data_IF_871560240221
#
_entry.id   IF_871560240221
#
_cell.length_a   1.000
_cell.length_b   1.000
_cell.length_c   1.000
_cell.angle_alpha   90.00
_cell.angle_beta   90.00
_cell.angle_gamma   90.00
#
_symmetry.space_group_name_H-M   'P 1'
#
loop_
_entity.id
_entity.type
_entity.pdbx_description
1 polymer ?
#
# COMPACT_ATOMS: atom_id res chain seq x y z
N UNK A 1 6.50 -21.59 19.82
CA UNK A 1 5.58 -21.20 18.55
C UNK A 1 4.34 -19.99 19.24
N UNK A 2 4.76 -18.27 18.94
CA UNK A 2 4.31 -17.22 19.61
C UNK A 2 2.93 -16.79 19.22
N UNK A 3 2.17 -17.26 20.33
CA UNK A 3 0.73 -16.64 19.95
C UNK A 3 0.48 -15.45 19.27
N UNK A 4 0.56 -15.04 18.39
CA UNK A 4 0.35 -13.49 18.04
C UNK A 4 -1.29 -13.57 17.81
N UNK A 5 -1.53 -13.13 18.95
CA UNK A 5 -2.79 -11.69 19.53
C UNK A 5 -3.63 -11.31 17.94
N UNK A 6 -4.36 -11.94 17.13
CA UNK A 6 -4.55 -10.87 16.09
C UNK A 6 -5.66 -9.86 16.75
N UNK A 7 -4.93 -8.88 17.14
CA UNK A 7 -6.17 -7.57 17.47
C UNK A 7 -6.59 -7.07 16.53
N UNK A 8 -8.09 -6.97 16.27
CA UNK A 8 -9.22 -6.46 14.94
C UNK A 8 -8.38 -5.44 14.95
N UNK A 9 -7.74 -4.76 13.76
CA UNK A 9 -8.00 -3.72 13.35
C UNK A 9 -8.74 -2.57 13.76
N UNK A 10 -9.15 -1.73 14.31
CA UNK A 10 -9.30 -0.84 14.33
C UNK A 10 -10.18 0.34 12.92
N UNK A 11 -9.44 -0.22 12.35
CA UNK A 11 -9.33 0.47 10.32
C UNK A 11 -10.28 -0.41 9.96
N UNK A 12 -11.05 0.58 9.69
CA UNK A 12 -12.79 0.31 8.91
C UNK A 12 -12.39 0.28 7.76
N UNK A 13 -12.94 -0.44 6.28
CA UNK A 13 -12.61 -1.05 5.31
C UNK A 13 -12.90 0.36 4.23
N UNK A 14 -13.64 1.39 5.23
CA UNK A 14 -14.34 2.67 4.51
C UNK A 14 -12.69 3.41 4.44
N UNK A 15 -12.16 3.37 5.56
CA UNK A 15 -10.80 4.42 5.41
C UNK A 15 -9.88 3.60 4.20
N UNK A 16 -9.57 2.60 4.30
CA UNK A 16 -8.23 1.54 3.70
C UNK A 16 -8.74 1.89 2.20
N UNK A 17 -10.44 1.78 1.77
CA UNK A 17 -10.51 2.21 0.13
C UNK A 17 -10.87 3.76 -0.07
N UNK A 18 -10.71 4.37 0.91
CA UNK A 18 -10.58 6.38 0.60
C UNK A 18 -8.91 6.37 0.47
N UNK A 19 -8.08 5.74 0.77
CA UNK A 19 -6.41 6.31 0.76
C UNK A 19 -5.92 5.18 -1.11
N UNK A 20 -6.83 4.18 -1.01
CA UNK A 20 -6.64 3.12 -2.10
C UNK A 20 -6.99 4.05 -3.62
N UNK A 21 -8.41 4.93 -3.24
CA UNK A 21 -8.84 4.96 -4.25
C UNK A 21 -8.37 6.86 -4.39
N UNK A 22 -7.96 7.34 -3.62
CA UNK A 22 -6.92 8.68 -3.68
C UNK A 22 -6.64 8.82 -4.64
N UNK A 23 -6.77 9.63 -6.01
CA UNK A 23 -6.41 10.47 -6.79
C UNK A 23 -4.83 10.82 -6.79
N UNK A 24 -4.02 11.07 -5.43
CA UNK A 24 -2.50 11.41 -5.04
C UNK A 24 -2.00 10.43 -5.37
N UNK A 25 -1.18 10.50 -5.84
CA UNK A 25 0.32 9.63 -5.84
C UNK A 25 0.65 9.42 -4.27
N UNK A 26 0.85 8.01 -3.68
CA UNK A 26 1.20 7.89 -2.71
C UNK A 26 1.85 6.70 -2.13
N UNK A 27 2.98 6.32 -2.06
CA UNK A 27 3.63 5.10 -1.39
C UNK A 27 4.27 4.85 -0.01
N UNK A 28 4.88 3.71 0.50
CA UNK A 28 5.28 3.55 1.47
C UNK A 28 6.95 2.81 1.41
N UNK A 29 7.94 3.39 2.04
CA UNK A 29 9.03 2.51 1.73
C UNK A 29 9.45 2.14 3.03
N UNK A 30 10.70 0.66 2.96
CA UNK A 30 11.16 0.49 4.24
C UNK A 30 11.82 1.50 4.82
N UNK A 31 12.95 0.73 5.18
CA UNK A 31 14.09 1.58 5.93
C UNK A 31 15.26 1.65 4.70
N UNK A 32 15.21 0.46 4.02
CA UNK A 32 16.22 0.26 3.22
C UNK A 32 15.58 1.23 1.50
N UNK A 33 14.62 2.17 1.56
CA UNK A 33 14.33 2.51 0.57
C UNK A 33 13.65 1.79 -0.42
N UNK A 34 12.95 0.68 -0.68
CA UNK A 34 12.50 -0.47 -1.06
C UNK A 34 11.08 -0.51 -0.94
N UNK A 35 9.90 -0.09 -2.17
CA UNK A 35 8.51 0.02 -1.63
C UNK A 35 8.19 -1.04 -1.19
N UNK A 36 7.36 -0.74 -0.11
CA UNK A 36 6.62 -2.10 0.57
C UNK A 36 5.00 -1.76 0.52
N UNK A 37 4.67 -0.79 -0.22
CA UNK A 37 3.44 -0.13 -0.80
C UNK A 37 3.20 0.82 -2.03
N UNK A 38 2.62 1.04 -2.90
CA UNK A 38 1.98 2.15 -3.46
C UNK A 38 0.70 2.05 -4.39
N UNK A 39 -0.12 2.93 -3.81
CA UNK A 39 -1.60 3.26 -4.42
C UNK A 39 -1.48 2.90 -5.92
N UNK A 40 -2.61 3.12 -6.23
CA UNK A 40 -2.41 2.82 -7.67
C UNK A 40 -2.43 3.96 -8.58
N UNK A 41 -2.93 4.88 -8.01
CA UNK A 41 -2.68 5.99 -8.77
C UNK A 41 -0.79 6.84 -9.16
N UNK A 42 -0.42 5.59 -7.95
CA UNK A 42 1.33 6.13 -8.09
C UNK A 42 1.96 5.20 -9.57
N UNK A 43 1.24 3.76 -9.86
CA UNK A 43 1.54 3.42 -11.10
C UNK A 43 1.38 4.14 -12.26
N UNK A 44 0.13 4.33 -12.62
CA UNK A 44 -0.67 5.36 -13.24
C UNK A 44 0.72 6.86 -13.54
N UNK A 45 1.19 7.19 -12.55
CA UNK A 45 2.17 8.34 -12.99
C UNK A 45 3.34 7.92 -13.14
N UNK A 46 3.64 6.83 -13.59
CA UNK A 46 4.84 6.10 -13.95
C UNK A 46 4.18 5.86 -15.27
N UNK A 47 3.09 5.40 -15.75
CA UNK A 47 2.84 4.70 -16.87
C UNK A 47 3.34 3.15 -16.41
N UNK A 48 3.44 2.69 -15.28
CA UNK A 48 3.58 1.34 -15.09
C UNK A 48 2.55 0.23 -15.53
N UNK A 49 2.66 -0.79 -15.72
CA UNK A 49 1.70 -1.73 -15.80
C UNK A 49 1.36 -2.11 -14.29
N UNK A 50 -0.26 -2.32 -13.77
CA UNK A 50 -0.64 -2.96 -13.00
C UNK A 50 -0.26 -4.42 -12.27
N UNK A 51 0.23 -4.74 -13.21
CA UNK A 51 2.01 -5.79 -12.60
C UNK A 51 2.97 -5.68 -12.36
N UNK A 52 3.72 -4.82 -12.37
CA UNK A 52 4.79 -4.23 -12.15
C UNK A 52 5.33 -4.41 -10.78
N UNK A 53 5.82 -5.28 -10.23
CA UNK A 53 6.37 -5.68 -9.19
C UNK A 53 7.25 -4.64 -8.67
N UNK A 54 7.07 -3.55 -8.51
CA UNK A 54 7.75 -2.35 -7.67
C UNK A 54 7.83 -2.86 -6.19
N UNK A 55 6.96 -3.47 -5.12
CA UNK A 55 7.06 -3.85 -4.42
C UNK A 55 8.11 -4.85 -4.32
N UNK A 56 8.95 -4.99 -3.35
CA UNK A 56 10.65 -6.36 -3.01
C UNK A 56 10.38 -6.67 -1.86
#
# INVERSE_FOLDING_TARGET
MSNIRKNPSNITPQLTQKWERNDKPWGAKDLQSRFIYANPAFYQLFNLPEDFDMIL
#
